data_IF_743501094221
#
_entry.id   IF_743501094221
#
_cell.length_a   1.000
_cell.length_b   1.000
_cell.length_c   1.000
_cell.angle_alpha   90.00
_cell.angle_beta   90.00
_cell.angle_gamma   90.00
#
_symmetry.space_group_name_H-M   'P 1'
#
loop_
_entity.id
_entity.type
_entity.pdbx_description
1 polymer ?
#
# COMPACT_ATOMS: atom_id res chain seq x y z
N UNK A 1 -11.00 -66.60 -10.91
CA UNK A 1 -10.13 -65.66 -10.11
C UNK A 1 -9.75 -64.15 -10.82
N UNK A 2 -10.19 -64.41 -12.14
CA UNK A 2 -10.01 -63.50 -13.31
C UNK A 2 -11.19 -62.51 -13.22
N UNK A 3 -12.21 -62.68 -12.77
CA UNK A 3 -12.99 -61.68 -12.50
C UNK A 3 -13.46 -61.22 -11.46
N UNK A 4 -13.11 -61.83 -10.52
CA UNK A 4 -12.63 -60.99 -9.19
C UNK A 4 -11.56 -60.24 -8.98
N UNK A 5 -10.23 -60.37 -9.89
CA UNK A 5 -9.28 -59.35 -10.19
C UNK A 5 -9.88 -58.24 -11.12
N UNK A 6 -10.37 -58.25 -12.41
CA UNK A 6 -11.55 -57.46 -12.99
C UNK A 6 -12.07 -56.53 -11.94
N UNK A 7 -12.94 -56.92 -11.07
CA UNK A 7 -13.83 -56.64 -10.26
C UNK A 7 -12.81 -55.12 -9.54
N UNK A 8 -12.00 -55.65 -9.27
CA UNK A 8 -10.87 -55.00 -8.09
C UNK A 8 -10.50 -53.76 -8.73
N UNK A 9 -9.61 -54.23 -10.05
CA UNK A 9 -9.41 -52.95 -10.81
C UNK A 9 -9.91 -51.94 -11.47
N UNK A 10 -11.51 -52.55 -11.46
CA UNK A 10 -12.63 -51.03 -11.39
C UNK A 10 -12.99 -50.42 -10.94
N UNK A 11 -12.99 -51.08 -9.53
CA UNK A 11 -13.79 -50.28 -8.14
C UNK A 11 -11.92 -49.38 -7.87
N UNK A 12 -10.77 -49.61 -8.12
CA UNK A 12 -9.89 -48.82 -7.73
C UNK A 12 -9.76 -47.29 -9.14
N UNK A 13 -9.89 -48.10 -9.86
CA UNK A 13 -9.91 -46.97 -10.92
C UNK A 13 -10.72 -45.80 -10.94
N UNK A 14 -12.13 -46.44 -10.57
CA UNK A 14 -13.18 -45.26 -9.64
C UNK A 14 -13.04 -43.87 -8.51
N UNK A 15 -12.25 -44.74 -7.78
CA UNK A 15 -11.76 -43.98 -6.72
C UNK A 15 -10.76 -43.39 -6.88
N UNK A 16 -9.76 -43.23 -7.49
CA UNK A 16 -9.09 -42.43 -8.53
C UNK A 16 -9.05 -41.41 -9.03
N UNK A 17 -10.68 -41.14 -9.70
CA UNK A 17 -11.21 -40.31 -10.22
C UNK A 17 -12.06 -39.29 -9.56
N UNK A 18 -11.96 -39.65 -8.08
CA UNK A 18 -12.33 -38.64 -7.22
C UNK A 18 -11.49 -37.29 -7.04
N UNK A 19 -10.19 -37.51 -6.96
CA UNK A 19 -9.45 -36.58 -6.60
C UNK A 19 -8.99 -35.37 -7.29
N UNK A 20 -9.78 -35.06 -8.25
CA UNK A 20 -9.74 -33.99 -9.57
C UNK A 20 -10.93 -32.69 -9.31
N UNK A 21 -11.76 -33.11 -7.92
CA UNK A 21 -12.47 -32.09 -7.93
C UNK A 21 -12.77 -31.00 -6.55
N UNK A 22 -11.63 -31.31 -6.49
CA UNK A 22 -10.59 -30.58 -4.94
C UNK A 22 -9.73 -29.13 -5.65
N UNK A 23 -11.03 -28.54 -6.04
CA UNK A 23 -10.20 -27.22 -6.81
C UNK A 23 -10.29 -26.16 -5.65
N UNK A 24 -9.45 -25.83 -4.43
CA UNK A 24 -9.71 -24.82 -3.48
C UNK A 24 -9.99 -23.73 -4.62
N UNK A 25 -11.02 -23.13 -4.26
CA UNK A 25 -11.20 -21.72 -5.07
C UNK A 25 -9.50 -20.73 -4.70
N UNK A 26 -9.04 -20.17 -5.30
CA UNK A 26 -7.82 -19.12 -5.62
C UNK A 26 -8.25 -18.22 -4.91
N UNK A 27 -7.49 -17.52 -3.35
CA UNK A 27 -8.47 -16.50 -3.06
C UNK A 27 -8.74 -14.96 -3.86
N UNK A 28 -8.09 -15.19 -5.26
CA UNK A 28 -8.70 -14.16 -6.16
C UNK A 28 -9.73 -14.53 -6.65
N UNK A 29 -10.29 -15.46 -6.48
CA UNK A 29 -12.21 -16.22 -6.49
C UNK A 29 -13.21 -15.97 -5.65
N UNK A 30 -12.56 -15.86 -4.45
CA UNK A 30 -13.10 -15.33 -3.26
C UNK A 30 -14.05 -14.41 -3.10
N UNK A 31 -13.16 -13.14 -3.51
CA UNK A 31 -13.66 -11.51 -3.78
C UNK A 31 -14.07 -11.40 -5.22
N UNK A 32 -15.43 -11.67 -5.25
CA UNK A 32 -15.83 -10.76 -6.45
C UNK A 32 -15.60 -9.38 -6.72
N UNK A 33 -14.97 -8.37 -5.83
CA UNK A 33 -15.14 -7.11 -6.11
C UNK A 33 -14.28 -7.10 -7.42
N UNK A 34 -14.26 -6.52 -8.29
CA UNK A 34 -13.73 -5.34 -9.15
C UNK A 34 -12.61 -4.82 -8.25
N UNK A 35 -11.34 -4.93 -8.60
CA UNK A 35 -10.37 -3.71 -8.16
C UNK A 35 -10.98 -2.21 -8.66
N UNK A 36 -11.31 -1.83 -8.14
CA UNK A 36 -11.82 -0.03 -7.99
C UNK A 36 -10.31 0.57 -7.03
N UNK A 37 -10.41 1.81 -6.98
CA UNK A 37 -9.13 2.54 -6.29
C UNK A 37 -10.43 2.67 -5.05
N UNK A 38 -9.02 2.84 -4.07
CA UNK A 38 -9.71 3.45 -3.00
C UNK A 38 -10.52 4.42 -2.12
N UNK A 39 -11.52 4.21 -1.71
CA UNK A 39 -12.22 5.51 -0.95
C UNK A 39 -12.21 6.47 -0.65
N UNK A 40 -12.58 7.89 -1.24
CA UNK A 40 -11.83 8.65 -1.12
C UNK A 40 -12.78 9.44 0.43
N UNK A 41 -11.83 9.87 1.28
CA UNK A 41 -12.80 10.24 2.50
C UNK A 41 -13.01 12.00 2.31
N UNK A 42 -13.71 12.67 3.04
CA UNK A 42 -14.76 14.03 2.83
C UNK A 42 -12.89 14.78 2.49
N UNK A 43 -12.55 15.04 3.33
CA UNK A 43 -10.98 15.88 3.79
C UNK A 43 -10.08 15.44 2.40
N UNK A 44 -10.33 14.35 1.51
CA UNK A 44 -10.01 14.70 0.05
C UNK A 44 -10.72 15.64 -0.71
N UNK A 45 -11.77 15.58 -0.87
CA UNK A 45 -12.85 16.84 -1.53
C UNK A 45 -12.56 17.99 -1.16
N UNK A 46 -12.05 18.70 0.50
CA UNK A 46 -11.39 19.52 1.04
C UNK A 46 -9.95 20.14 0.74
N UNK A 47 -9.35 18.96 -0.06
CA UNK A 47 -7.99 19.38 0.06
C UNK A 47 -8.13 19.47 -1.75
N UNK A 48 -8.53 18.90 -2.64
CA UNK A 48 -8.48 19.35 -3.84
C UNK A 48 -9.55 20.52 -3.93
N UNK A 49 -10.74 20.87 -3.36
CA UNK A 49 -11.39 22.46 -3.10
C UNK A 49 -10.49 23.46 -3.02
N UNK A 50 -9.66 23.42 -2.20
CA UNK A 50 -8.69 24.75 -1.80
C UNK A 50 -8.03 25.51 -3.30
N UNK A 51 -7.85 26.72 -2.37
CA UNK A 51 -7.66 27.81 -3.90
C UNK A 51 -6.22 27.60 -4.49
N UNK A 52 -5.98 27.54 -5.25
CA UNK A 52 -4.61 27.60 -6.44
C UNK A 52 -4.21 28.35 -5.65
N UNK A 53 -2.44 28.06 -5.59
CA UNK A 53 -1.70 28.86 -5.04
C UNK A 53 -0.77 29.87 -6.27
N UNK A 54 -0.57 30.88 -5.79
CA UNK A 54 0.07 31.23 -6.64
C UNK A 54 1.17 30.87 -7.64
N UNK A 55 1.87 30.13 -7.16
CA UNK A 55 3.23 29.17 -7.60
C UNK A 55 3.49 28.45 -7.04
N UNK A 56 3.65 26.76 -7.52
CA UNK A 56 3.69 25.46 -6.64
C UNK A 56 4.99 25.59 -6.37
N UNK A 57 5.28 24.87 -4.95
CA UNK A 57 6.52 25.19 -3.71
C UNK A 57 6.42 23.91 -3.85
N UNK A 58 8.15 23.89 -4.16
CA UNK A 58 8.95 22.51 -4.25
C UNK A 58 8.91 22.20 -2.75
N UNK A 59 8.51 20.65 -2.17
CA UNK A 59 8.47 20.18 -1.53
C UNK A 59 9.11 18.82 -1.00
N UNK A 60 10.18 19.30 -0.23
CA UNK A 60 10.99 17.31 0.07
C UNK A 60 9.91 16.39 0.90
N UNK A 61 10.08 15.73 0.72
CA UNK A 61 9.46 14.64 2.11
C UNK A 61 10.31 13.57 2.05
N UNK A 62 10.96 13.45 3.64
CA UNK A 62 11.44 12.30 3.94
C UNK A 62 10.83 11.19 4.73
N UNK A 63 11.58 10.17 5.47
CA UNK A 63 10.56 9.26 6.17
C UNK A 63 9.41 9.88 7.30
N UNK A 64 8.55 9.75 6.92
CA UNK A 64 7.06 10.01 7.38
C UNK A 64 6.92 8.28 7.97
N UNK A 65 7.48 7.91 9.64
CA UNK A 65 7.40 6.82 9.85
C UNK A 65 6.15 6.46 11.31
N UNK A 66 6.02 5.14 11.52
CA UNK A 66 5.23 5.09 12.86
C UNK A 66 5.59 5.10 13.57
N UNK A 67 5.78 5.94 14.52
CA UNK A 67 6.26 5.83 16.34
C UNK A 67 5.78 5.93 17.22
N UNK A 68 4.31 4.79 16.96
CA UNK A 68 3.37 4.76 18.06
C UNK A 68 3.82 3.34 18.86
N UNK A 69 4.67 2.57 18.10
CA UNK A 69 5.31 1.37 18.39
C UNK A 69 4.15 0.03 18.91
N UNK A 70 2.59 0.62 18.65
CA UNK A 70 1.35 -0.57 18.27
C UNK A 70 1.19 -1.46 17.75
N UNK A 71 0.74 -2.55 18.53
CA UNK A 71 0.56 -3.56 17.17
C UNK A 71 -1.09 -3.89 17.66
N UNK A 72 -1.53 -4.63 16.26
CA UNK A 72 -3.00 -5.05 16.96
C UNK A 72 -2.71 -5.99 18.05
N UNK A 73 -3.85 -6.74 18.54
CA UNK A 73 -4.51 -7.08 19.39
C UNK A 73 -4.69 -8.37 18.99
N UNK A 74 -4.76 -9.68 20.02
CA UNK A 74 -5.71 -10.85 19.50
C UNK A 74 -6.89 -10.89 18.57
N UNK A 75 -7.28 -11.53 17.53
CA UNK A 75 -6.88 -12.05 17.59
C UNK A 75 -5.57 -12.37 16.00
N UNK A 76 -5.17 -11.18 15.76
CA UNK A 76 -4.21 -10.52 14.64
C UNK A 76 -2.90 -11.08 14.90
N UNK A 77 -1.83 -11.14 13.74
CA UNK A 77 -0.86 -11.99 14.30
C UNK A 77 0.19 -10.81 14.91
N UNK A 78 1.30 -11.03 15.93
CA UNK A 78 2.05 -10.07 16.91
C UNK A 78 2.48 -9.54 16.49
N UNK A 79 3.11 -9.45 14.51
CA UNK A 79 4.23 -8.64 13.77
C UNK A 79 3.26 -7.59 13.71
N UNK A 80 1.73 -8.04 13.20
CA UNK A 80 0.95 -6.65 13.16
C UNK A 80 0.76 -5.34 13.45
N UNK A 81 1.20 -3.91 12.90
CA UNK A 81 1.02 -2.95 13.26
C UNK A 81 0.01 -2.43 13.55
N UNK A 82 -0.62 -1.37 14.45
CA UNK A 82 -1.88 -1.28 14.48
C UNK A 82 -1.75 -0.19 12.95
N UNK A 83 -1.02 0.96 13.26
CA UNK A 83 -0.36 1.74 12.18
C UNK A 83 -0.21 1.43 11.19
N UNK A 84 -0.33 2.37 9.88
CA UNK A 84 0.33 2.19 8.30
C UNK A 84 1.85 2.20 8.29
N UNK A 85 2.48 1.35 8.25
CA UNK A 85 4.25 1.89 7.45
C UNK A 85 4.31 2.73 5.88
N UNK A 86 3.39 2.81 5.40
CA UNK A 86 3.39 3.70 3.99
C UNK A 86 2.79 5.19 3.67
N UNK A 87 2.96 5.60 5.57
CA UNK A 87 2.56 6.87 5.68
C UNK A 87 3.28 7.84 5.05
N UNK A 88 4.48 7.72 4.72
CA UNK A 88 5.09 8.87 3.69
C UNK A 88 4.68 8.84 1.85
N UNK A 89 4.41 7.50 1.50
CA UNK A 89 3.46 7.92 0.23
C UNK A 89 2.19 8.32 0.62
N UNK A 90 1.27 8.32 1.49
CA UNK A 90 0.25 8.71 1.46
C UNK A 90 0.25 10.43 1.65
N UNK A 91 1.25 10.80 2.47
CA UNK A 91 1.71 12.41 2.34
C UNK A 91 2.13 12.52 1.24
N UNK A 92 2.64 12.28 0.23
CA UNK A 92 2.96 12.29 -1.34
C UNK A 92 1.43 12.80 -2.07
N UNK A 93 1.23 11.44 -2.07
CA UNK A 93 -0.12 11.68 -2.92
C UNK A 93 -1.01 13.03 -2.33
N UNK A 94 -1.42 13.14 -1.08
CA UNK A 94 -1.94 13.97 -0.66
C UNK A 94 -1.77 15.52 -1.00
N UNK A 95 0.05 15.61 -0.79
CA UNK A 95 0.52 16.90 -1.43
C UNK A 95 0.56 16.98 -2.61
N UNK A 96 0.78 15.79 -3.43
CA UNK A 96 0.18 16.44 -4.93
C UNK A 96 -0.79 16.72 -5.67
N UNK A 97 -1.70 15.73 -4.69
CA UNK A 97 -2.97 16.16 -5.55
C UNK A 97 -3.58 17.09 -4.89
N UNK A 98 -3.19 17.67 -3.96
CA UNK A 98 -3.65 19.58 -3.79
C UNK A 98 -3.68 20.17 -4.35
N UNK A 99 -2.37 20.11 -5.46
CA UNK A 99 -1.80 21.06 -6.52
C UNK A 99 -0.94 22.45 -6.05
N UNK A 100 -0.71 22.25 -4.56
CA UNK A 100 0.00 23.24 -3.73
C UNK A 100 1.92 23.47 -3.77
N UNK A 101 1.89 21.51 -3.93
CA UNK A 101 3.04 21.17 -3.97
C UNK A 101 3.69 20.81 -5.57
N UNK A 102 5.00 20.78 -5.76
CA UNK A 102 6.29 19.59 -6.57
C UNK A 102 6.56 18.99 -5.80
N UNK A 103 6.19 17.32 -5.68
CA UNK A 103 6.80 16.82 -4.65
C UNK A 103 8.32 16.52 -4.99
N UNK A 104 8.91 15.99 -3.95
CA UNK A 104 10.14 15.38 -4.16
C UNK A 104 10.55 14.20 -3.19
N UNK A 105 10.79 12.96 -3.71
CA UNK A 105 10.78 11.48 -2.86
C UNK A 105 12.45 11.98 -2.66
N UNK A 106 12.74 11.67 -0.93
CA UNK A 106 13.38 11.13 -0.87
C UNK A 106 13.98 9.76 -0.02
N UNK A 107 12.91 9.10 0.18
CA UNK A 107 12.73 7.68 0.39
C UNK A 107 14.03 7.15 0.17
N UNK A 108 13.66 6.61 -1.29
CA UNK A 108 14.39 6.20 -2.27
C UNK A 108 15.68 6.72 -2.89
N UNK A 109 16.15 7.93 -2.20
CA UNK A 109 17.24 8.78 -3.00
C UNK A 109 18.83 7.70 -2.62
N UNK A 110 19.06 6.88 -1.85
CA UNK A 110 19.90 6.38 -2.26
C UNK A 110 19.73 5.38 -3.48
N UNK A 111 18.58 4.68 -3.88
CA UNK A 111 18.41 4.28 -5.33
C UNK A 111 18.39 4.41 -6.37
N UNK A 112 18.26 6.22 -6.44
CA UNK A 112 18.26 7.21 -7.08
C UNK A 112 19.95 7.20 -7.30
N UNK A 113 20.79 7.83 -6.63
CA UNK A 113 21.90 8.19 -6.89
C UNK A 113 22.85 6.62 -7.25
N UNK A 114 22.67 5.98 -6.76
CA UNK A 114 23.07 4.57 -7.35
C UNK A 114 22.76 4.30 -8.73
N UNK A 115 21.70 4.77 -9.55
CA UNK A 115 21.06 4.48 -10.87
C UNK A 115 21.94 5.29 -11.41
N UNK A 116 21.96 6.57 -11.19
CA UNK A 116 22.80 7.78 -11.65
C UNK A 116 24.37 7.69 -11.75
N UNK A 117 24.75 7.12 -10.77
CA UNK A 117 26.40 6.84 -11.20
C UNK A 117 26.16 5.64 -12.12
N UNK A 118 25.24 4.24 -12.10
CA UNK A 118 25.10 3.73 -12.91
C UNK A 118 25.27 4.48 -14.48
N UNK A 119 24.26 4.64 -14.64
CA UNK A 119 24.76 5.91 -16.46
C UNK A 119 25.69 6.55 -16.33
N UNK A 120 26.11 7.18 -15.33
CA UNK A 120 27.57 7.81 -15.57
C UNK A 120 28.95 7.02 -16.24
N UNK A 121 28.67 5.64 -15.26
CA UNK A 121 29.60 4.79 -15.27
C UNK A 121 29.75 4.27 -17.31
N UNK A 122 28.40 3.89 -17.48
CA UNK A 122 28.07 3.27 -18.88
C UNK A 122 28.25 4.51 -19.64
N UNK A 123 28.40 5.59 -19.74
CA UNK A 123 28.39 6.65 -20.54
C UNK A 123 29.96 6.81 -21.07
N UNK A 124 30.78 6.45 -19.66
CA UNK A 124 32.91 6.60 -19.95
C UNK A 124 32.80 5.60 -20.90
N UNK A 125 32.16 4.19 -21.33
CA UNK A 125 32.47 3.14 -22.45
C UNK A 125 32.01 3.68 -23.64
N UNK A 126 33.17 3.51 -24.87
CA UNK A 126 32.69 3.82 -26.64
C UNK A 126 31.38 3.55 -26.63
N UNK A 127 30.87 2.38 -26.25
CA UNK A 127 29.76 2.10 -26.42
C UNK A 127 28.56 2.28 -26.15
N UNK A 128 28.20 3.53 -25.87
CA UNK A 128 26.79 4.03 -25.29
C UNK A 128 25.44 3.68 -25.73
N UNK A 129 24.61 3.12 -25.05
CA UNK A 129 23.54 2.74 -25.88
C UNK A 129 22.27 4.24 -25.73
N UNK A 130 22.09 4.05 -27.03
CA UNK A 130 21.04 5.31 -27.10
C UNK A 130 20.23 6.45 -25.79
N UNK A 131 19.90 5.38 -25.53
CA UNK A 131 19.04 5.78 -24.47
C UNK A 131 19.59 6.37 -23.01
N UNK A 132 20.76 6.27 -23.30
CA UNK A 132 21.51 6.94 -22.55
C UNK A 132 22.64 7.85 -22.72
N UNK A 133 22.70 8.40 -23.82
CA UNK A 133 23.60 9.20 -24.50
C UNK A 133 23.65 10.50 -23.96
N UNK A 134 22.13 10.94 -23.19
CA UNK A 134 21.88 12.33 -22.81
C UNK A 134 22.67 12.52 -21.07
N UNK A 135 23.11 14.18 -21.55
CA UNK A 135 23.60 14.19 -19.98
C UNK A 135 22.90 14.65 -18.76
N UNK A 136 22.34 13.61 -17.96
CA UNK A 136 21.42 13.77 -16.35
C UNK A 136 21.58 14.71 -16.22
N UNK A 137 20.44 15.78 -16.01
CA UNK A 137 20.34 17.25 -15.28
C UNK A 137 20.37 16.63 -13.66
N UNK A 138 21.06 18.12 -13.30
CA UNK A 138 20.97 18.00 -11.44
C UNK A 138 19.67 17.75 -10.84
N UNK A 139 19.99 17.00 -9.50
CA UNK A 139 18.99 16.88 -8.82
C UNK A 139 17.90 18.13 -8.84
N UNK A 140 16.81 17.95 -8.75
CA UNK A 140 15.77 19.37 -8.22
C UNK A 140 15.87 19.07 -6.73
N UNK A 141 16.34 20.38 -6.46
CA UNK A 141 16.09 21.26 -4.93
C UNK A 141 15.04 21.59 -4.22
N UNK A 142 14.28 21.55 -2.90
CA UNK A 142 13.35 21.97 -2.36
C UNK A 142 13.94 23.20 -1.92
N UNK A 143 12.89 24.05 -1.34
CA UNK A 143 12.92 24.74 -0.50
C UNK A 143 12.61 24.95 0.92
N UNK A 144 11.55 23.63 0.60
CA UNK A 144 10.49 23.13 2.33
C UNK A 144 10.63 21.34 2.15
N UNK A 145 10.99 21.22 3.58
CA UNK A 145 11.44 19.95 4.19
C UNK A 145 10.46 19.65 4.81
N UNK A 146 9.73 18.38 4.58
CA UNK A 146 8.51 17.86 5.66
C UNK A 146 9.50 16.68 6.32
N UNK A 147 9.02 16.20 7.39
CA UNK A 147 9.04 15.20 8.56
C UNK A 147 8.61 15.14 9.63
N UNK A 148 8.27 14.02 10.13
CA UNK A 148 7.67 13.74 10.89
C UNK A 148 6.98 12.19 10.66
N UNK A 149 5.79 12.03 11.66
CA UNK A 149 5.49 10.60 11.90
C UNK A 149 3.90 10.39 12.49
N UNK A 150 3.61 9.07 12.69
CA UNK A 150 2.48 8.80 13.62
C UNK A 150 3.14 9.20 14.96
N UNK A 151 2.55 9.92 15.71
CA UNK A 151 3.11 9.60 17.08
C UNK A 151 2.01 9.01 18.15
N UNK A 152 1.15 8.81 18.03
CA UNK A 152 0.17 8.07 19.05
C UNK A 152 -0.72 7.71 17.91
N UNK A 153 -1.27 6.67 18.71
CA UNK A 153 -2.43 5.96 18.26
C UNK A 153 -2.74 4.87 19.88
N UNK A 154 -4.36 5.77 19.98
CA UNK A 154 -5.18 4.94 20.86
C UNK A 154 -6.08 4.47 20.28
N UNK A 155 -6.44 3.07 21.14
CA UNK A 155 -8.03 2.23 20.85
C UNK A 155 -8.89 2.29 21.88
N UNK A 156 -9.73 2.38 21.87
CA UNK A 156 -10.83 2.09 22.70
C UNK A 156 -11.16 3.49 23.64
N UNK A 157 -10.60 4.21 23.35
CA UNK A 157 -10.81 5.98 23.92
C UNK A 157 -12.05 6.23 25.18
N UNK A 158 -13.08 5.71 24.57
CA UNK A 158 -13.73 5.92 24.68
C UNK A 158 -14.94 4.52 23.97
N UNK A 159 -15.70 4.15 24.89
CA UNK A 159 -16.88 3.00 24.53
C UNK A 159 -18.10 3.47 24.95
N UNK A 160 -19.36 2.87 24.23
CA UNK A 160 -20.29 3.56 24.56
C UNK A 160 -20.74 5.24 24.93
N UNK A 161 -22.15 5.38 24.82
CA UNK A 161 -22.80 6.71 25.17
C UNK A 161 -23.31 7.02 23.81
N UNK A 162 -23.22 8.29 24.10
CA UNK A 162 -23.80 9.89 22.52
C UNK A 162 -23.02 8.87 21.43
N UNK A 163 -21.90 8.14 21.67
CA UNK A 163 -21.32 7.75 20.12
C UNK A 163 -21.94 6.54 19.95
N UNK A 164 -22.11 5.87 20.62
CA UNK A 164 -23.42 4.23 20.23
C UNK A 164 -24.84 5.18 19.86
N UNK A 165 -24.84 6.08 20.35
CA UNK A 165 -26.60 6.41 19.65
C UNK A 165 -26.33 7.40 18.70
N UNK A 166 -25.27 7.84 17.87
CA UNK A 166 -25.04 8.42 16.89
C UNK A 166 -24.93 7.46 15.75
N UNK A 167 -24.17 6.31 16.02
CA UNK A 167 -24.22 5.24 15.14
C UNK A 167 -25.55 4.43 15.02
N UNK A 168 -26.52 4.92 15.73
CA UNK A 168 -27.82 3.91 16.04
C UNK A 168 -27.45 2.21 16.62
N UNK A 169 -26.76 2.18 17.09
CA UNK A 169 -26.20 1.10 18.00
C UNK A 169 -27.15 0.94 19.77
N UNK A 170 -27.76 2.42 19.51
CA UNK A 170 -28.94 1.96 20.82
C UNK A 170 -29.96 1.48 20.91
N UNK A 171 -29.93 0.22 21.02
CA UNK A 171 -31.29 -1.05 21.15
C UNK A 171 -30.29 -1.99 22.66
N UNK A 172 -30.60 -2.44 23.39
CA UNK A 172 -31.42 -2.94 23.65
C UNK A 172 -31.75 -2.42 25.67
N UNK A 173 -32.79 -1.54 25.83
CA UNK A 173 -33.38 -1.76 27.04
C UNK A 173 -34.45 -2.77 26.97
N UNK A 174 -34.54 -3.77 27.98
CA UNK A 174 -35.23 -4.39 28.54
C UNK A 174 -35.14 -4.12 29.88
#
# INVERSE_FOLDING_TARGET
MKRLLSALLILTALGLQSGCSLREPMSAEQDSETPTLTPRASTYYDLINMPRPKGRLMAVVYGFRDQTGQYKPTPASSFSTSVTQGAASMLMDALSASGWFVVLEREGLQNLLTERKIIRASQKKPDVAENIMGELPPLQAANLMLEGGIIAYDTNVRSGGEGARYLGIDISRE
#
